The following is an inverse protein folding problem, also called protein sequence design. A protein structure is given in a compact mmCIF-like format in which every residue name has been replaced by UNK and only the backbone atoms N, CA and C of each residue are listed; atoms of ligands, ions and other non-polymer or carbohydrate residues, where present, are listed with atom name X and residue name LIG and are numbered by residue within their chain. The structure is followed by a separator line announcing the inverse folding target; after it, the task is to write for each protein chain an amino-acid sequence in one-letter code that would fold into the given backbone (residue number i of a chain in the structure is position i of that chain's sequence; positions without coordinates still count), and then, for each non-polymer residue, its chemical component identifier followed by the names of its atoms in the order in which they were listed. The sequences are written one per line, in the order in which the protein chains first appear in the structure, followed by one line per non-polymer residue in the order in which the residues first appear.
data_IF_952000286759
#
_entry.id   IF_952000286759
#
_cell.length_a   1.000
_cell.length_b   1.000
_cell.length_c   1.000
_cell.angle_alpha   90.00
_cell.angle_beta   90.00
_cell.angle_gamma   90.00
#
_symmetry.space_group_name_H-M   'P 1'
#
loop_
_entity.id
_entity.type
_entity.pdbx_description
1 polymer ?
#
# COMPACT_ATOMS: atom_id res chain seq x y z
N UNK A 1 -11.35 -9.98 -28.08
CA UNK A 1 -10.02 -10.08 -27.94
C UNK A 1 -9.18 -8.96 -26.83
N UNK A 2 -9.68 -7.47 -27.28
CA UNK A 2 -9.63 -6.66 -26.63
C UNK A 2 -9.82 -6.38 -25.65
N UNK A 3 -10.95 -6.15 -25.04
CA UNK A 3 -11.66 -5.65 -23.45
C UNK A 3 -11.25 -7.15 -22.63
N UNK A 4 -11.27 -8.40 -23.19
CA UNK A 4 -10.49 -9.29 -22.42
C UNK A 4 -9.02 -8.96 -21.56
N UNK A 5 -7.91 -8.56 -23.07
CA UNK A 5 -6.68 -8.14 -22.04
C UNK A 5 -6.77 -6.96 -21.33
N UNK A 6 -7.69 -5.88 -21.23
CA UNK A 6 -8.14 -5.07 -20.32
C UNK A 6 -8.72 -5.58 -19.14
N UNK A 7 -9.65 -6.11 -19.22
CA UNK A 7 -9.95 -6.68 -18.02
C UNK A 7 -8.91 -7.38 -16.79
N UNK A 8 -8.23 -7.96 -17.44
CA UNK A 8 -6.78 -8.51 -16.50
C UNK A 8 -5.93 -7.73 -16.10
N UNK A 9 -5.94 -7.38 -16.89
CA UNK A 9 -4.68 -5.96 -16.75
C UNK A 9 -5.59 -4.62 -15.81
N UNK A 10 -6.49 -4.56 -15.57
CA UNK A 10 -6.91 -3.97 -14.28
C UNK A 10 -7.53 -5.19 -13.17
N UNK A 11 -7.83 -5.95 -13.56
CA UNK A 11 -7.67 -7.18 -12.06
C UNK A 11 -6.43 -7.64 -11.47
N UNK A 12 -5.40 -8.10 -12.31
CA UNK A 12 -4.21 -7.85 -11.84
C UNK A 12 -3.37 -6.32 -11.37
N UNK A 13 -3.75 -5.04 -11.95
CA UNK A 13 -3.47 -4.29 -11.18
C UNK A 13 -3.89 -3.80 -10.06
N UNK A 14 -5.35 -4.10 -9.75
CA UNK A 14 -6.24 -3.84 -8.35
C UNK A 14 -5.30 -5.06 -7.31
N UNK A 15 -5.53 -6.01 -7.96
CA UNK A 15 -4.55 -7.28 -6.86
C UNK A 15 -3.12 -7.21 -6.38
N UNK A 16 -2.62 -5.87 -7.51
CA UNK A 16 -1.18 -6.07 -6.77
C UNK A 16 -1.09 -4.74 -6.12
N UNK A 17 -1.81 -3.73 -5.96
CA UNK A 17 -1.80 -2.50 -6.10
C UNK A 17 -1.97 -2.37 -4.14
N UNK A 18 -2.63 -3.18 -3.42
CA UNK A 18 -2.66 -3.19 -2.22
C UNK A 18 -1.35 -3.93 -1.44
N UNK A 19 -0.71 -5.01 -1.81
CA UNK A 19 0.30 -5.66 -1.37
C UNK A 19 1.41 -4.94 -1.61
N UNK A 20 1.43 -4.21 -2.76
CA UNK A 20 2.49 -3.12 -3.25
C UNK A 20 2.76 -2.18 -2.25
N UNK A 21 1.73 -1.62 -2.08
CA UNK A 21 1.69 0.15 -1.36
C UNK A 21 1.93 -0.69 0.38
N UNK A 22 1.42 -1.32 0.64
CA UNK A 22 1.64 -1.83 1.65
C UNK A 22 3.29 -2.13 1.82
N UNK A 23 3.54 -2.93 0.75
CA UNK A 23 5.51 -3.38 0.61
C UNK A 23 6.04 -2.13 1.11
N UNK A 24 5.78 -0.79 0.08
CA UNK A 24 6.34 0.31 0.37
C UNK A 24 6.33 1.20 1.57
N UNK A 25 5.44 1.14 2.19
CA UNK A 25 4.94 1.73 3.58
C UNK A 25 6.16 1.27 4.41
N UNK A 26 5.94 -0.15 4.51
CA UNK A 26 7.04 -1.20 5.26
C UNK A 26 8.51 -0.90 5.18
N UNK A 27 9.24 -0.62 4.02
CA UNK A 27 10.43 -0.23 3.67
C UNK A 27 10.58 0.95 4.43
N UNK A 28 9.35 2.13 4.24
CA UNK A 28 10.12 3.60 5.05
C UNK A 28 9.76 3.32 6.28
N UNK A 29 8.73 2.17 7.07
CA UNK A 29 9.08 1.84 8.64
C UNK A 29 10.04 1.36 8.75
N UNK A 30 10.95 0.53 8.50
CA UNK A 30 12.64 -0.02 8.15
C UNK A 30 13.14 0.88 8.48
N UNK A 31 13.07 1.76 7.46
CA UNK A 31 14.15 2.53 6.95
C UNK A 31 13.91 3.40 7.71
N UNK A 32 13.01 3.73 8.78
CA UNK A 32 12.96 5.41 10.00
C UNK A 32 12.66 6.60 9.00
N UNK A 33 12.71 6.43 8.09
CA UNK A 33 12.67 7.68 7.40
C UNK A 33 11.10 8.01 6.38
N UNK A 34 10.60 9.20 6.03
CA UNK A 34 9.47 9.37 5.33
C UNK A 34 9.57 10.27 4.65
N UNK A 35 9.21 10.61 3.47
CA UNK A 35 9.48 11.48 2.27
C UNK A 35 8.47 12.70 2.81
N UNK A 36 9.31 14.26 3.39
CA UNK A 36 8.65 15.25 3.61
C UNK A 36 8.82 16.26 2.14
N UNK A 37 8.30 17.10 2.07
CA UNK A 37 7.92 18.16 0.78
C UNK A 37 9.12 19.21 0.74
N UNK A 38 9.97 19.44 2.17
CA UNK A 38 11.03 20.44 2.18
C UNK A 38 12.07 19.36 2.88
N UNK A 39 11.98 18.33 3.56
CA UNK A 39 13.11 17.43 4.40
C UNK A 39 12.68 16.60 4.82
N UNK A 40 12.95 15.19 5.10
CA UNK A 40 13.19 14.06 5.86
C UNK A 40 12.16 14.05 6.73
N UNK A 41 11.00 13.46 7.18
CA UNK A 41 11.07 13.01 8.76
C UNK A 41 11.18 12.08 8.93
N UNK A 42 12.12 11.87 10.03
CA UNK A 42 13.26 11.09 10.46
C UNK A 42 12.31 10.17 11.70
N UNK A 43 12.13 8.99 12.05
CA UNK A 43 11.68 8.43 12.94
C UNK A 43 12.53 9.28 14.66
N UNK A 44 14.05 9.64 14.15
CA UNK A 44 14.78 10.03 15.80
C UNK A 44 14.98 11.16 15.28
N UNK A 45 14.78 12.56 14.56
CA UNK A 45 14.37 13.58 14.62
C UNK A 45 12.77 14.16 15.33
N UNK A 46 11.63 13.25 14.81
CA UNK A 46 10.53 13.77 15.05
C UNK A 46 9.57 12.69 14.93
N UNK A 47 9.95 12.06 16.24
CA UNK A 47 9.60 10.30 16.28
C UNK A 47 7.70 10.92 16.44
N UNK A 48 7.11 11.91 17.55
CA UNK A 48 5.82 11.89 17.36
C UNK A 48 5.14 12.86 15.98
N UNK A 49 5.59 12.88 15.19
CA UNK A 49 5.29 13.20 13.73
C UNK A 49 5.25 11.86 13.08
N UNK A 50 6.31 11.50 12.97
CA UNK A 50 6.76 10.05 12.02
C UNK A 50 5.63 8.69 12.75
N UNK A 51 5.75 8.42 14.04
CA UNK A 51 4.86 6.85 14.36
C UNK A 51 3.26 7.17 13.85
N UNK A 52 2.95 8.04 14.31
CA UNK A 52 1.22 8.45 13.61
C UNK A 52 1.22 8.65 12.52
N UNK A 53 1.75 9.08 11.60
CA UNK A 53 2.20 9.31 10.22
C UNK A 53 1.99 7.90 9.31
N UNK A 54 3.27 7.19 9.80
CA UNK A 54 3.56 6.08 9.25
C UNK A 54 2.36 4.77 9.69
N UNK A 55 1.74 4.96 10.92
CA UNK A 55 0.68 4.32 11.17
C UNK A 55 -0.50 4.29 10.21
N UNK A 56 -0.78 5.40 10.26
CA UNK A 56 -2.40 5.68 9.36
C UNK A 56 -1.97 5.42 7.90
N UNK A 57 -0.40 5.87 6.86
CA UNK A 57 -0.48 4.96 5.83
C UNK A 57 -0.52 3.63 5.89
N UNK A 58 0.10 2.90 6.79
CA UNK A 58 -0.04 0.89 6.78
C UNK A 58 -1.33 0.84 7.21
N UNK A 59 -1.99 1.44 7.80
CA UNK A 59 -3.52 1.19 8.33
C UNK A 59 -4.47 1.19 6.82
N UNK A 60 -4.32 2.10 6.37
CA UNK A 60 -4.86 2.30 4.65
C UNK A 60 -4.14 1.38 3.53
N UNK A 61 -3.37 1.09 3.67
CA UNK A 61 -2.42 0.67 3.20
C UNK A 61 -2.67 -1.53 3.27
N UNK A 62 -3.22 -1.64 4.83
CA UNK A 62 -3.47 -3.10 4.96
C UNK A 62 -5.05 -3.10 4.40
N UNK A 63 -5.85 -2.17 4.42
CA UNK A 63 -7.24 -2.37 4.34
C UNK A 63 -7.62 -2.09 3.01
N UNK A 64 -6.23 -1.57 1.84
CA UNK A 64 -6.54 -1.22 0.33
C UNK A 64 -5.97 -3.18 0.23
N UNK A 65 -5.17 -3.40 1.24
CA UNK A 65 -4.61 -4.77 0.71
C UNK A 65 -5.75 -6.04 0.84
N UNK A 66 -6.67 -6.23 1.80
CA UNK A 66 -7.73 -7.09 2.81
C UNK A 66 -8.81 -6.85 1.18
N UNK A 67 -8.77 -5.73 0.99
CA UNK A 67 -9.84 -5.43 -0.64
C UNK A 67 -9.59 -6.24 -1.12
N UNK A 68 -8.01 -6.07 -2.13
CA UNK A 68 -7.42 -6.29 -3.03
C UNK A 68 -7.82 -8.12 -2.84
N UNK A 69 -7.57 -8.99 -2.00
CA UNK A 69 -7.69 -10.13 -1.35
C UNK A 69 -8.60 -10.61 -1.45
N UNK A 70 -9.88 -10.04 -0.75
CA UNK A 70 -11.50 -9.86 -1.33
C UNK A 70 -11.66 -10.44 -2.65
N UNK A 71 -11.38 -9.34 -3.41
CA UNK A 71 -11.77 -9.14 -4.93
C UNK A 71 -11.18 -10.38 -5.21
N UNK A 72 -10.14 -10.89 -4.77
CA UNK A 72 -9.24 -11.81 -5.87
C UNK A 72 -9.65 -13.71 -5.12
N UNK A 73 -10.15 -13.38 -3.78
CA UNK A 73 -10.87 -14.61 -3.00
C UNK A 73 -12.41 -14.76 -4.02
N UNK A 74 -13.22 -13.69 -4.33
CA UNK A 74 -14.20 -13.78 -4.34
C UNK A 74 -14.72 -14.09 -6.03
N UNK A 75 -13.25 -13.95 -6.80
CA UNK A 75 -13.05 -14.30 -8.20
C UNK A 75 -12.59 -15.81 -8.33
N UNK A 76 -11.71 -16.08 -7.16
CA UNK A 76 -11.77 -17.66 -7.42
C UNK A 76 -12.63 -18.30 -6.94
N UNK A 77 -13.75 -18.10 -5.70
CA UNK A 77 -14.24 -18.96 -4.78
C UNK A 77 -16.01 -19.15 -6.10
N UNK A 78 -16.26 -18.23 -7.10
CA UNK A 78 -17.43 -17.59 -8.29
C UNK A 78 -16.77 -18.19 -9.80
#
# INVERSE_FOLDING_TARGET
MKNWLRYWSAFIGFTLFGPLLLSYHMVYLVRGELPGKSSMITAADEPLLFFPLILILLGFSLLLTGLSLLVVLGRIRG
#
